data_IF_357168768405
#
_entry.id   IF_357168768405
#
_cell.length_a   1.000
_cell.length_b   1.000
_cell.length_c   1.000
_cell.angle_alpha   90.00
_cell.angle_beta   90.00
_cell.angle_gamma   90.00
#
_symmetry.space_group_name_H-M   'P 1'
#
loop_
_entity.id
_entity.type
_entity.pdbx_description
1 polymer ?
#
# COMPACT_ATOMS: atom_id res chain seq x y z
N UNK A 1 14.08 -0.20 9.48
CA UNK A 1 12.95 -1.44 8.97
C UNK A 1 12.58 -2.31 10.13
N UNK A 2 11.56 -2.49 10.89
CA UNK A 2 10.99 -2.84 12.13
C UNK A 2 9.66 -3.96 12.06
N UNK A 3 10.61 -4.88 10.15
CA UNK A 3 9.64 -5.70 10.32
C UNK A 3 9.52 -7.39 10.29
N UNK A 4 10.71 -7.34 11.17
CA UNK A 4 11.38 -9.21 11.31
C UNK A 4 10.50 -10.17 11.93
N UNK A 5 9.07 -9.99 12.40
CA UNK A 5 8.04 -10.77 12.43
C UNK A 5 6.69 -10.07 12.83
N UNK A 6 6.19 -9.06 11.90
CA UNK A 6 5.23 -8.31 12.87
C UNK A 6 4.23 -8.54 11.26
N UNK A 7 2.74 -9.32 12.05
CA UNK A 7 1.48 -9.46 11.30
C UNK A 7 1.33 -8.94 9.65
N UNK A 8 0.53 -9.52 8.89
CA UNK A 8 0.40 -8.32 7.60
C UNK A 8 -0.72 -7.52 7.77
N UNK A 9 -1.23 -7.65 9.02
CA UNK A 9 -2.21 -6.45 9.38
C UNK A 9 -1.97 -5.33 9.98
N UNK A 10 -0.79 -5.48 11.06
CA UNK A 10 0.34 -4.51 11.08
C UNK A 10 0.80 -3.96 10.28
N UNK A 11 1.47 -4.58 9.36
CA UNK A 11 1.94 -3.52 8.22
C UNK A 11 1.30 -3.15 7.60
N UNK A 12 0.17 -3.16 7.16
CA UNK A 12 -0.92 -2.47 6.48
C UNK A 12 -1.12 -1.25 7.29
N UNK A 13 -1.32 -1.32 8.58
CA UNK A 13 -1.89 -0.15 9.37
C UNK A 13 -0.84 0.57 9.62
N UNK A 14 0.47 0.14 9.66
CA UNK A 14 1.21 1.50 9.54
C UNK A 14 1.26 2.31 8.16
N UNK A 15 0.73 1.30 7.16
CA UNK A 15 0.93 2.31 5.81
C UNK A 15 -0.63 3.04 5.86
N UNK A 16 -1.35 2.26 6.45
CA UNK A 16 -2.87 3.47 6.50
C UNK A 16 -2.43 4.67 7.03
N UNK A 17 -1.80 4.24 8.26
CA UNK A 17 -1.40 6.33 8.88
C UNK A 17 -0.61 6.83 8.12
N UNK A 18 0.32 6.30 8.00
CA UNK A 18 1.48 6.93 7.00
C UNK A 18 0.99 7.63 5.93
N UNK A 19 0.32 7.19 5.09
CA UNK A 19 -0.92 7.51 3.96
C UNK A 19 -1.69 8.37 3.94
N UNK A 20 -2.80 8.34 5.18
CA UNK A 20 -3.75 8.91 5.65
C UNK A 20 -2.92 10.83 6.11
N UNK A 21 -1.86 10.25 7.09
CA UNK A 21 -1.07 11.53 7.74
C UNK A 21 -0.33 12.57 6.25
N UNK A 22 0.29 11.65 5.55
CA UNK A 22 0.49 12.72 4.52
C UNK A 22 -0.89 13.33 3.25
N UNK A 23 -1.52 12.23 3.18
CA UNK A 23 -2.64 12.85 2.33
C UNK A 23 -3.55 14.12 2.97
N UNK A 24 -3.88 13.80 4.53
CA UNK A 24 -4.72 14.25 4.94
C UNK A 24 -4.58 15.98 5.41
N UNK A 25 -2.42 16.11 5.20
CA UNK A 25 -1.95 17.40 5.68
C UNK A 25 -1.08 18.12 4.31
N UNK A 26 -1.24 17.78 3.42
CA UNK A 26 -0.65 18.38 1.92
C UNK A 26 -1.82 18.23 1.02
N UNK A 27 -2.97 17.46 1.23
CA UNK A 27 -3.93 17.57 0.36
C UNK A 27 -4.00 17.79 -1.25
N UNK A 28 -4.09 18.71 -1.72
CA UNK A 28 -4.01 19.17 -3.27
C UNK A 28 -2.66 19.06 -4.04
N UNK A 29 -1.62 19.59 -2.48
CA UNK A 29 -0.44 19.69 -3.14
C UNK A 29 0.58 18.41 -3.75
N UNK A 30 0.11 17.15 -3.43
CA UNK A 30 -0.02 15.74 -3.79
C UNK A 30 -0.14 15.25 -5.53
N UNK A 31 -1.25 15.88 -5.85
CA UNK A 31 -1.53 15.92 -6.99
C UNK A 31 -0.48 16.88 -8.04
N UNK A 32 -0.52 17.73 -7.79
CA UNK A 32 0.61 19.08 -8.35
C UNK A 32 1.85 17.58 -8.73
N UNK A 33 2.15 17.43 -7.66
CA UNK A 33 3.47 17.05 -7.51
C UNK A 33 3.70 15.48 -8.45
N UNK A 34 4.31 14.84 -8.99
CA UNK A 34 4.24 13.56 -10.23
C UNK A 34 5.17 12.94 -9.59
N UNK A 35 6.56 13.11 -9.49
CA UNK A 35 7.74 12.65 -8.11
C UNK A 35 7.02 11.95 -6.87
N UNK A 36 6.19 12.44 -6.35
CA UNK A 36 5.55 12.00 -5.11
C UNK A 36 4.44 10.77 -5.58
N UNK A 37 3.56 11.28 -6.57
CA UNK A 37 2.93 10.00 -7.20
C UNK A 37 3.49 8.88 -7.52
N UNK A 38 4.38 9.24 -8.19
CA UNK A 38 5.72 8.22 -8.78
C UNK A 38 5.91 7.16 -7.28
N UNK A 39 6.52 8.17 -6.57
CA UNK A 39 6.89 7.62 -5.38
C UNK A 39 6.12 7.11 -4.52
N UNK A 40 4.50 7.05 -4.30
CA UNK A 40 3.49 6.57 -3.74
C UNK A 40 3.15 5.07 -4.42
N UNK A 41 3.16 4.85 -5.78
CA UNK A 41 3.12 3.85 -6.59
C UNK A 41 4.31 2.38 -6.00
N UNK A 42 5.54 3.38 -6.06
CA UNK A 42 6.55 2.54 -5.32
C UNK A 42 6.58 2.21 -4.12
N UNK A 43 5.58 3.07 -3.66
CA UNK A 43 5.57 2.50 -2.28
C UNK A 43 4.61 1.60 -1.76
N UNK A 44 3.34 1.70 -2.84
CA UNK A 44 2.68 1.01 -2.26
C UNK A 44 2.91 -0.81 -2.89
N UNK A 45 3.66 -0.93 -4.08
CA UNK A 45 4.07 -1.66 -4.43
C UNK A 45 5.32 -2.77 -3.53
N UNK A 46 6.48 -2.04 -3.21
CA UNK A 46 6.97 -2.23 -2.07
C UNK A 46 6.24 -2.96 -0.58
N UNK A 47 5.54 -1.91 -0.02
CA UNK A 47 4.35 -2.84 0.80
C UNK A 47 3.84 -4.45 0.39
N UNK A 48 2.51 -4.45 -0.77
CA UNK A 48 2.41 -5.88 -1.11
C UNK A 48 3.51 -6.96 -1.25
N UNK A 49 4.94 -6.44 -2.09
CA UNK A 49 5.89 -7.33 -1.99
C UNK A 49 6.57 -7.73 -0.54
N UNK A 50 6.28 -7.11 0.26
CA UNK A 50 6.62 -7.69 1.56
C UNK A 50 5.81 -8.44 2.20
N UNK A 51 4.43 -8.44 1.68
CA UNK A 51 3.22 -9.23 2.27
C UNK A 51 3.48 -10.65 1.35
N UNK A 52 3.59 -10.63 0.14
CA UNK A 52 4.17 -11.61 -0.70
C UNK A 52 5.10 -12.42 -0.64
N UNK A 53 6.15 -11.59 -0.10
CA UNK A 53 7.56 -12.53 0.42
C UNK A 53 7.37 -12.99 1.85
N UNK A 54 6.91 -12.50 2.95
CA UNK A 54 6.16 -12.96 4.27
C UNK A 54 5.59 -14.38 4.12
N UNK A 55 4.54 -14.37 2.74
CA UNK A 55 3.62 -16.18 2.35
C UNK A 55 4.38 -16.95 1.23
N UNK A 56 5.71 -16.42 1.36
CA UNK A 56 6.63 -17.15 0.20
C UNK A 56 6.08 -17.50 -0.79
N UNK A 57 5.68 -16.51 -1.69
CA UNK A 57 5.16 -16.75 -3.14
C UNK A 57 5.76 -15.26 -3.94
N UNK A 58 6.27 -15.73 -5.43
CA UNK A 58 5.98 -14.89 -5.87
C UNK A 58 5.77 -14.98 -7.58
N UNK A 59 4.30 -15.72 -6.68
CA UNK A 59 3.39 -15.65 -8.57
C UNK A 59 2.50 -14.28 -8.44
N UNK A 60 2.47 -13.70 -9.45
CA UNK A 60 1.72 -12.59 -9.77
C UNK A 60 -0.09 -13.13 -8.91
N UNK A 61 -0.26 -14.16 -10.32
CA UNK A 61 -1.71 -14.54 -10.21
C UNK A 61 -2.32 -14.89 -8.58
N UNK A 62 -1.72 -15.80 -7.54
CA UNK A 62 -1.64 -16.12 -5.95
C UNK A 62 -2.12 -14.76 -5.43
N UNK A 63 -2.18 -13.54 -6.23
CA UNK A 63 -2.14 -12.37 -4.92
C UNK A 63 -2.82 -11.40 -5.96
N UNK A 64 -4.23 -11.98 -6.17
CA UNK A 64 -5.28 -10.63 -6.50
C UNK A 64 -5.18 -9.60 -5.60
N UNK A 65 -5.73 -8.28 -6.34
CA UNK A 65 -5.92 -6.94 -5.28
C UNK A 65 -6.59 -7.20 -4.13
N UNK A 66 -7.87 -7.73 -4.62
CA UNK A 66 -8.83 -8.23 -3.57
C UNK A 66 -8.11 -8.53 -2.11
N UNK A 67 -6.96 -9.11 -2.01
CA UNK A 67 -5.93 -9.92 -0.69
C UNK A 67 -5.93 -8.71 -0.01
N UNK A 68 -5.47 -7.71 -0.65
CA UNK A 68 -5.08 -6.10 0.06
C UNK A 68 -6.29 -5.23 0.04
N UNK A 69 -6.90 -5.29 -0.29
CA UNK A 69 -8.44 -3.93 -0.07
C UNK A 69 -9.03 -3.93 0.23
N UNK A 70 -9.71 -5.37 0.27
CA UNK A 70 -10.82 -5.96 0.93
C UNK A 70 -11.07 -5.41 2.38
N UNK A 71 -11.81 -4.98 2.64
CA UNK A 71 -11.96 -4.37 4.34
C UNK A 71 -11.88 -5.68 5.50
N UNK A 72 -11.26 -5.27 6.58
CA UNK A 72 -10.95 -6.30 7.60
C UNK A 72 -12.11 -7.04 7.95
N UNK A 73 -13.15 -6.05 8.04
CA UNK A 73 -14.48 -6.76 9.10
C UNK A 73 -15.30 -7.99 7.75
N UNK A 74 -14.48 -8.15 6.74
CA UNK A 74 -14.74 -9.08 5.53
C UNK A 74 -13.74 -9.87 5.22
N UNK A 75 -12.51 -10.38 6.34
CA UNK A 75 -11.38 -10.95 6.62
C UNK A 75 -10.39 -10.75 5.44
N UNK A 76 -10.19 -9.19 5.03
CA UNK A 76 -9.02 -8.76 4.20
C UNK A 76 -8.08 -8.20 4.75
N UNK A 77 -7.00 -7.45 4.39
CA UNK A 77 -5.88 -6.64 4.83
C UNK A 77 -6.24 -5.20 5.51
N UNK A 78 -7.53 -4.38 4.30
CA UNK A 78 -7.96 -2.70 4.08
C UNK A 78 -6.78 -1.86 4.13
N UNK A 79 -6.01 -2.63 3.07
CA UNK A 79 -5.16 -1.46 2.82
C UNK A 79 -5.85 -0.40 1.93
N UNK A 80 -5.52 0.66 2.16
CA UNK A 80 -5.27 2.15 1.31
C UNK A 80 -4.88 2.15 0.47
N UNK A 81 -5.49 2.60 -0.76
CA UNK A 81 -4.53 2.53 -2.38
C UNK A 81 -4.43 4.12 -2.83
N UNK A 82 -3.07 4.20 -3.27
CA UNK A 82 -2.94 5.52 -4.02
C UNK A 82 -2.01 5.42 -5.17
N UNK A 83 -1.79 3.89 -5.26
CA UNK A 83 -0.67 4.03 -6.47
C UNK A 83 -1.54 3.46 -7.63
N UNK A 84 -2.98 3.07 -7.45
CA UNK A 84 -3.89 2.54 -8.80
C UNK A 84 -4.40 4.20 -9.48
N UNK A 85 -3.55 4.97 -9.70
CA UNK A 85 -3.78 6.53 -10.56
C UNK A 85 -2.95 6.22 -11.92
N UNK A 86 -3.59 7.27 -12.84
CA UNK A 86 -3.35 7.44 -14.40
C UNK A 86 -2.24 8.97 -13.66
N UNK A 87 -0.94 8.53 -13.74
CA UNK A 87 0.08 9.55 -13.99
C UNK A 87 0.13 10.68 -15.49
N UNK A 88 -0.23 11.75 -15.34
CA UNK A 88 -0.13 12.41 -16.52
C UNK A 88 1.48 12.66 -16.52
N UNK A 89 2.38 12.48 -17.49
CA UNK A 89 3.20 12.66 -18.15
C UNK A 89 3.40 14.11 -18.90
#
# INVERSE_FOLDING_TARGET
MSSGSTTFTKIVNKWNTALIGLMTYFREATVHTQELLDLLVKCENKIQTRIKIGLNSKMPSRFPPVIFYTPKEIGGLGMLSMGHILIPK
#
